data_IF_847526854360
#
_entry.id   IF_847526854360
#
_cell.length_a   1.000
_cell.length_b   1.000
_cell.length_c   1.000
_cell.angle_alpha   90.00
_cell.angle_beta   90.00
_cell.angle_gamma   90.00
#
_symmetry.space_group_name_H-M   'P 1'
#
loop_
_entity.id
_entity.type
_entity.pdbx_description
1 polymer ?
#
# COMPACT_ATOMS: atom_id res chain seq x y z
N UNK A 1 -20.89 -11.83 12.83
CA UNK A 1 -19.54 -12.52 12.01
C UNK A 1 -19.25 -13.77 13.02
N UNK A 2 -19.55 -14.20 14.22
CA UNK A 2 -19.51 -15.47 14.72
C UNK A 2 -20.92 -16.44 13.79
N UNK A 3 -22.19 -16.22 14.17
CA UNK A 3 -23.22 -16.72 13.13
C UNK A 3 -23.65 -17.19 12.24
N UNK A 4 -22.61 -16.33 11.16
CA UNK A 4 -21.94 -16.79 10.23
C UNK A 4 -21.07 -17.84 10.15
N UNK A 5 -19.64 -17.74 11.16
CA UNK A 5 -19.01 -18.71 10.90
C UNK A 5 -19.54 -19.97 11.81
N UNK A 6 -20.51 -20.26 12.63
CA UNK A 6 -21.61 -21.32 12.90
C UNK A 6 -22.18 -21.67 11.75
N UNK A 7 -22.71 -21.06 11.03
CA UNK A 7 -24.08 -21.58 9.75
C UNK A 7 -23.27 -21.81 8.38
N UNK A 8 -21.92 -21.25 8.79
CA UNK A 8 -21.13 -21.66 7.41
C UNK A 8 -20.40 -23.46 7.78
N UNK A 9 -20.62 -23.45 9.35
CA UNK A 9 -19.52 -24.39 9.34
C UNK A 9 -20.30 -25.86 9.54
N UNK A 10 -21.65 -25.25 10.53
CA UNK A 10 -22.68 -26.41 11.09
C UNK A 10 -24.03 -26.87 10.13
N UNK A 11 -24.32 -25.60 9.08
CA UNK A 11 -25.73 -25.43 8.46
C UNK A 11 -25.50 -25.65 6.99
N UNK A 12 -24.83 -24.96 6.47
CA UNK A 12 -24.30 -24.82 4.96
C UNK A 12 -22.94 -24.52 4.90
N UNK A 13 -22.12 -25.68 4.94
CA UNK A 13 -21.11 -25.87 5.02
C UNK A 13 -20.78 -25.82 3.20
N UNK A 14 -19.46 -24.90 2.76
CA UNK A 14 -19.31 -24.94 1.49
C UNK A 14 -18.64 -26.24 0.88
N UNK A 15 -18.74 -26.14 -0.39
CA UNK A 15 -17.87 -28.13 -1.01
C UNK A 15 -16.56 -27.21 -1.73
N UNK A 16 -15.77 -28.00 -1.71
CA UNK A 16 -14.11 -27.43 -1.96
C UNK A 16 -14.43 -27.24 -3.75
N UNK A 17 -15.09 -27.38 -4.45
CA UNK A 17 -15.27 -26.08 -6.04
C UNK A 17 -15.44 -24.97 -5.12
N UNK A 18 -16.25 -24.88 -4.66
CA UNK A 18 -16.93 -23.21 -3.60
C UNK A 18 -15.57 -22.26 -3.40
N UNK A 19 -14.74 -23.24 -2.60
CA UNK A 19 -13.45 -22.59 -2.51
C UNK A 19 -11.82 -22.33 -3.20
N UNK A 20 -12.33 -23.32 -4.32
CA UNK A 20 -11.11 -23.44 -5.54
C UNK A 20 -11.82 -22.68 -6.82
N UNK A 21 -12.91 -21.72 -6.46
CA UNK A 21 -13.18 -20.89 -7.46
C UNK A 21 -12.30 -19.58 -7.45
N UNK A 22 -11.21 -19.59 -7.48
CA UNK A 22 -10.24 -18.49 -7.68
C UNK A 22 -10.48 -17.25 -8.23
N UNK A 23 -11.36 -17.57 -9.68
CA UNK A 23 -11.21 -16.23 -10.47
C UNK A 23 -12.88 -15.63 -10.18
N UNK A 24 -13.58 -16.00 -9.35
CA UNK A 24 -15.00 -15.64 -8.62
C UNK A 24 -14.29 -14.87 -7.48
N UNK A 25 -13.62 -15.31 -6.78
CA UNK A 25 -13.34 -15.23 -5.70
C UNK A 25 -12.18 -13.73 -5.81
N UNK A 26 -11.32 -13.58 -6.84
CA UNK A 26 -10.32 -12.47 -7.32
C UNK A 26 -10.97 -11.38 -7.86
N UNK A 27 -12.53 -11.79 -8.70
CA UNK A 27 -13.45 -10.32 -8.96
C UNK A 27 -13.93 -9.82 -7.76
N UNK A 28 -14.76 -10.98 -6.87
CA UNK A 28 -15.24 -10.25 -5.96
C UNK A 28 -14.76 -9.60 -4.90
N UNK A 29 -13.29 -10.03 -4.82
CA UNK A 29 -12.72 -8.99 -3.74
C UNK A 29 -11.74 -8.21 -4.25
N UNK A 30 -11.48 -8.09 -5.28
CA UNK A 30 -11.03 -6.46 -6.03
C UNK A 30 -11.96 -5.58 -6.35
N UNK A 31 -13.42 -6.14 -6.88
CA UNK A 31 -14.59 -4.59 -7.62
C UNK A 31 -15.13 -4.87 -6.27
N UNK A 32 -16.29 -5.81 -5.51
CA UNK A 32 -17.03 -5.65 -4.29
C UNK A 32 -16.27 -5.32 -3.24
N UNK A 33 -14.93 -6.04 -2.74
CA UNK A 33 -14.56 -5.49 -1.32
C UNK A 33 -14.00 -4.56 -1.37
N UNK A 34 -12.54 -4.20 -2.25
CA UNK A 34 -11.69 -3.26 -2.65
C UNK A 34 -12.51 -2.37 -3.02
N UNK A 35 -12.96 -2.26 -4.84
CA UNK A 35 -13.56 -1.58 -5.47
C UNK A 35 -14.80 -0.62 -4.57
N UNK A 36 -15.71 -1.19 -4.09
CA UNK A 36 -17.18 -1.23 -3.74
C UNK A 36 -16.88 -0.31 -2.15
N UNK A 37 -15.48 -0.94 -1.50
CA UNK A 37 -15.47 -0.42 -0.04
C UNK A 37 -14.55 1.13 -0.56
N UNK A 38 -13.62 0.86 -1.61
CA UNK A 38 -12.76 2.19 -1.93
C UNK A 38 -14.26 3.69 -2.06
N UNK A 39 -15.47 3.23 -3.16
CA UNK A 39 -16.28 4.26 -3.81
C UNK A 39 -17.16 4.37 -2.58
N UNK A 40 -17.51 3.70 -1.46
CA UNK A 40 -18.32 3.74 -0.39
C UNK A 40 -17.59 4.75 0.71
N UNK A 41 -16.13 4.94 0.68
CA UNK A 41 -15.43 5.27 1.56
C UNK A 41 -15.04 6.81 1.08
N UNK A 42 -15.11 7.17 0.08
CA UNK A 42 -14.93 7.83 -0.58
C UNK A 42 -16.51 8.70 -0.41
N UNK A 43 -17.38 7.97 -1.40
CA UNK A 43 -18.79 8.48 -1.00
C UNK A 43 -18.95 9.43 0.50
N UNK A 44 -18.76 8.38 1.62
CA UNK A 44 -18.52 8.81 3.14
C UNK A 44 -17.85 10.35 3.56
N UNK A 45 -16.07 10.41 2.93
CA UNK A 45 -15.52 11.40 2.81
C UNK A 45 -15.94 12.23 1.97
N UNK A 46 -16.64 12.28 0.64
CA UNK A 46 -17.25 13.71 -0.14
C UNK A 46 -18.16 13.94 1.11
N UNK A 47 -19.39 13.40 1.47
CA UNK A 47 -20.27 13.79 1.89
C UNK A 47 -20.25 14.35 3.53
N UNK A 48 -20.12 13.50 4.21
CA UNK A 48 -19.46 13.80 5.53
C UNK A 48 -18.50 14.33 6.10
N UNK A 49 -17.44 13.52 5.70
CA UNK A 49 -15.99 13.99 6.45
C UNK A 49 -15.21 15.93 5.87
N UNK A 50 -15.19 15.74 4.77
CA UNK A 50 -15.23 16.95 3.96
C UNK A 50 -15.98 18.24 4.67
N UNK A 51 -17.29 18.04 4.66
CA UNK A 51 -17.54 19.50 5.54
C UNK A 51 -17.57 19.73 6.74
N UNK A 52 -17.89 19.12 7.15
CA UNK A 52 -17.11 18.99 8.86
C UNK A 52 -15.78 19.49 9.30
N UNK A 53 -15.01 18.36 8.53
CA UNK A 53 -13.64 18.81 8.64
C UNK A 53 -12.88 20.52 8.06
N UNK A 54 -13.95 20.66 7.16
CA UNK A 54 -13.61 22.78 6.90
C UNK A 54 -14.07 23.41 7.51
N UNK A 55 -15.32 23.22 8.23
CA UNK A 55 -15.87 23.88 9.33
C UNK A 55 -15.02 23.39 10.96
N UNK A 56 -14.47 22.65 11.19
CA UNK A 56 -13.33 22.37 12.35
C UNK A 56 -11.97 23.43 11.91
N UNK A 57 -11.40 23.12 10.65
CA UNK A 57 -10.17 24.00 10.54
C UNK A 57 -10.58 25.10 10.05
N UNK A 58 -12.00 25.69 10.12
CA UNK A 58 -12.14 27.57 9.95
C UNK A 58 -12.33 27.86 11.40
N UNK A 59 -12.00 26.80 12.86
CA UNK A 59 -12.33 27.19 14.14
C UNK A 59 -13.83 26.88 14.52
N UNK A 60 -14.78 26.60 13.57
CA UNK A 60 -16.62 26.11 14.40
C UNK A 60 -16.05 25.15 15.60
N UNK A 61 -17.09 25.66 16.78
CA UNK A 61 -17.35 24.66 17.36
C UNK A 61 -17.83 23.23 16.91
N UNK A 62 -17.52 22.14 17.68
CA UNK A 62 -18.00 21.02 17.39
C UNK A 62 -19.46 20.81 17.47
N UNK A 63 -20.11 22.02 18.66
CA UNK A 63 -21.09 21.80 19.09
C UNK A 63 -22.06 22.65 18.44
N UNK A 64 -21.86 23.26 17.29
CA UNK A 64 -21.93 24.46 16.26
C UNK A 64 -22.31 23.67 15.05
N UNK A 65 -21.60 22.58 14.62
CA UNK A 65 -21.17 22.19 13.77
C UNK A 65 -22.76 21.53 13.38
N UNK A 66 -23.38 21.71 12.65
CA UNK A 66 -24.72 20.55 11.69
C UNK A 66 -24.38 19.01 11.63
N UNK A 67 -25.72 18.22 12.48
CA UNK A 67 -25.33 16.60 12.23
C UNK A 67 -24.87 16.27 11.33
N UNK A 68 -23.79 15.03 10.70
CA UNK A 68 -24.09 14.63 9.46
C UNK A 68 -25.14 14.68 8.49
N UNK A 69 -25.90 13.81 8.82
CA UNK A 69 -27.19 13.81 8.10
C UNK A 69 -27.72 14.89 8.13
N UNK A 70 -27.99 16.00 8.51
CA UNK A 70 -27.94 17.72 7.86
C UNK A 70 -27.56 17.59 6.72
N UNK A 71 -25.99 17.24 6.37
CA UNK A 71 -25.41 17.68 4.90
C UNK A 71 -25.84 16.73 3.76
N UNK A 72 -26.18 15.75 4.32
CA UNK A 72 -26.97 14.72 3.86
C UNK A 72 -28.20 15.38 2.98
N UNK A 73 -29.08 15.81 3.68
CA UNK A 73 -30.77 16.41 3.18
C UNK A 73 -30.67 17.41 2.62
N UNK A 74 -29.37 18.50 3.79
CA UNK A 74 -29.62 19.59 2.84
C UNK A 74 -28.60 20.38 2.61
N UNK A 75 -28.90 19.97 0.56
CA UNK A 75 -28.49 20.51 -0.35
C UNK A 75 -27.74 21.86 -0.23
N UNK A 76 -28.04 22.95 0.87
CA UNK A 76 -27.81 24.22 0.44
C UNK A 76 -26.55 24.14 1.81
N UNK A 77 -26.43 23.54 2.45
CA UNK A 77 -25.26 23.84 3.46
C UNK A 77 -23.97 23.25 3.02
N UNK A 78 -24.20 22.21 1.95
CA UNK A 78 -22.85 21.40 0.83
C UNK A 78 -22.46 22.24 0.26
N UNK A 79 -23.54 23.61 -0.52
CA UNK A 79 -23.14 24.32 -1.29
C UNK A 79 -22.39 25.56 -1.02
N UNK A 80 -22.65 26.21 0.15
CA UNK A 80 -22.29 26.75 0.88
C UNK A 80 -20.56 27.16 1.16
N UNK A 81 -20.26 25.36 1.24
CA UNK A 81 -18.83 24.92 1.56
C UNK A 81 -18.30 24.62 -0.23
N UNK A 82 -18.91 24.01 -0.84
CA UNK A 82 -18.67 23.44 -2.14
C UNK A 82 -19.33 23.84 -3.30
N UNK A 83 -19.53 24.87 -3.89
CA UNK A 83 -20.47 25.64 -4.70
C UNK A 83 -20.79 24.55 -6.38
N UNK A 84 -19.96 23.72 -6.57
CA UNK A 84 -20.53 22.94 -7.45
C UNK A 84 -21.79 22.12 -7.16
N UNK A 85 -21.92 21.67 -5.84
CA UNK A 85 -22.88 21.06 -5.72
C UNK A 85 -24.03 21.48 -5.87
N UNK A 86 -24.36 22.89 -6.14
CA UNK A 86 -25.34 23.54 -6.91
C UNK A 86 -25.51 23.20 -8.21
N UNK A 87 -24.54 22.39 -8.56
CA UNK A 87 -25.06 21.34 -10.39
C UNK A 87 -25.60 20.58 -10.43
N UNK A 88 -25.02 19.36 -8.88
CA UNK A 88 -25.76 18.05 -8.95
C UNK A 88 -24.86 17.43 -9.70
N UNK A 89 -26.09 16.02 -9.81
CA UNK A 89 -25.06 14.83 -10.51
C UNK A 89 -24.83 14.90 -12.08
N UNK A 90 -25.51 16.31 -12.75
CA UNK A 90 -25.21 16.11 -14.36
C UNK A 90 -24.12 16.43 -14.92
N UNK A 91 -23.12 16.77 -14.19
CA UNK A 91 -21.50 17.19 -14.78
C UNK A 91 -21.15 15.67 -14.58
N UNK A 92 -21.17 14.53 -13.46
CA UNK A 92 -21.13 13.28 -13.74
C UNK A 92 -21.39 12.25 -14.79
N UNK A 93 -22.33 12.01 -14.95
CA UNK A 93 -23.10 11.80 -16.50
C UNK A 93 -22.80 12.52 -17.67
N UNK A 94 -22.39 13.95 -17.92
CA UNK A 94 -21.91 14.81 -18.63
C UNK A 94 -20.77 14.22 -19.25
N UNK A 95 -19.99 13.52 -18.46
CA UNK A 95 -18.53 13.58 -18.24
C UNK A 95 -17.64 15.02 -18.41
N UNK A 96 -18.20 15.67 -17.69
CA UNK A 96 -17.82 17.38 -17.11
C UNK A 96 -17.54 17.51 -16.31
N UNK A 97 -16.32 16.80 -15.79
CA UNK A 97 -16.06 16.21 -14.36
C UNK A 97 -15.05 17.67 -13.53
N UNK A 98 -14.17 18.25 -14.42
CA UNK A 98 -13.86 19.34 -14.25
C UNK A 98 -14.73 20.36 -12.88
N UNK A 99 -16.02 20.43 -13.16
CA UNK A 99 -17.04 21.24 -12.16
C UNK A 99 -16.94 20.80 -10.71
N UNK A 100 -16.19 19.40 -10.36
CA UNK A 100 -15.97 19.12 -9.55
C UNK A 100 -14.59 19.35 -8.38
N UNK A 101 -13.81 20.38 -8.81
CA UNK A 101 -12.60 20.28 -8.36
C UNK A 101 -12.27 21.45 -7.05
N UNK A 102 -13.75 21.74 -6.20
CA UNK A 102 -13.70 22.00 -5.00
C UNK A 102 -13.70 21.12 -3.75
N UNK A 103 -14.20 19.84 -3.87
CA UNK A 103 -14.06 18.83 -3.35
C UNK A 103 -12.97 17.43 -3.75
N UNK A 104 -12.88 17.33 -4.73
CA UNK A 104 -12.10 16.05 -5.27
C UNK A 104 -10.65 16.94 -6.12
N UNK A 105 -9.79 16.77 -5.00
CA UNK A 105 -8.85 18.03 -5.50
C UNK A 105 -7.51 17.31 -5.64
N UNK A 106 -6.21 17.48 -6.21
CA UNK A 106 -4.77 17.16 -6.09
C UNK A 106 -4.42 18.15 -6.14
N UNK A 107 -4.03 18.74 -4.98
CA UNK A 107 -3.47 19.69 -4.40
C UNK A 107 -1.49 19.45 -4.09
N UNK A 108 -1.77 18.05 -3.46
CA UNK A 108 -0.75 17.30 -2.85
C UNK A 108 0.15 18.14 -1.70
N UNK A 109 0.85 17.16 -0.99
CA UNK A 109 1.75 17.88 0.78
C UNK A 109 0.15 17.93 1.92
N UNK A 110 0.38 18.68 2.73
CA UNK A 110 -0.32 18.56 3.92
C UNK A 110 -1.22 19.91 4.26
N UNK A 111 -2.04 19.71 4.52
CA UNK A 111 -3.00 21.35 5.00
C UNK A 111 -2.15 21.69 6.47
N UNK A 112 -2.14 23.30 6.28
CA UNK A 112 -0.89 24.00 6.82
C UNK A 112 -2.19 23.93 7.91
N UNK A 113 -3.36 23.56 8.33
CA UNK A 113 -3.93 24.08 9.58
C UNK A 113 -3.54 23.04 10.38
N UNK A 114 -3.67 21.86 9.87
CA UNK A 114 -3.64 20.70 11.07
C UNK A 114 -2.53 19.88 10.75
N UNK A 115 -1.77 19.85 9.55
CA UNK A 115 -0.68 18.70 9.12
C UNK A 115 -0.84 17.74 9.29
N UNK A 116 -2.06 17.54 8.46
CA UNK A 116 -2.68 16.24 7.92
C UNK A 116 -2.73 16.27 6.45
N UNK A 117 -2.96 15.05 5.48
CA UNK A 117 -3.39 14.98 3.92
C UNK A 117 -4.73 16.13 3.68
N UNK A 118 -4.07 16.57 2.49
CA UNK A 118 -5.78 17.21 1.89
C UNK A 118 -6.84 16.41 2.03
N UNK A 119 -7.93 16.38 3.21
CA UNK A 119 -8.94 15.20 2.99
C UNK A 119 -9.69 15.42 1.34
N UNK A 120 -9.90 16.64 0.50
CA UNK A 120 -10.28 16.41 -0.66
C UNK A 120 -9.04 15.59 -1.40
N UNK A 121 -7.81 15.41 -1.67
CA UNK A 121 -6.86 14.93 -1.76
C UNK A 121 -7.28 13.22 -1.67
N UNK A 122 -7.30 12.96 -0.54
CA UNK A 122 -7.87 11.55 0.09
C UNK A 122 -9.09 11.08 -0.38
N UNK A 123 -10.33 11.75 -0.40
CA UNK A 123 -11.67 11.17 -1.19
C UNK A 123 -11.15 11.09 -2.35
N UNK A 124 -10.28 12.22 -3.72
CA UNK A 124 -9.99 11.84 -4.93
C UNK A 124 -9.47 10.31 -4.65
N UNK A 125 -8.25 10.05 -3.98
CA UNK A 125 -7.38 9.46 -4.15
C UNK A 125 -8.31 7.81 -4.02
N UNK A 126 -9.17 7.90 -3.02
CA UNK A 126 -10.48 6.16 -3.02
C UNK A 126 -11.38 6.18 -4.41
N UNK A 127 -11.57 7.92 -4.68
CA UNK A 127 -12.64 7.28 -6.10
C UNK A 127 -11.62 6.54 -7.12
N UNK A 128 -10.41 7.31 -7.54
CA UNK A 128 -9.58 7.25 -8.29
C UNK A 128 -9.25 5.09 -8.15
N UNK A 129 -8.79 4.96 -6.81
CA UNK A 129 -8.96 3.72 -6.75
C UNK A 129 -10.01 2.85 -6.74
N UNK A 130 -11.14 3.22 -6.30
CA UNK A 130 -12.39 2.60 -6.73
C UNK A 130 -12.47 2.11 -7.98
N UNK A 131 -12.37 2.94 -8.67
CA UNK A 131 -12.37 2.79 -10.54
C UNK A 131 -11.33 1.47 -10.63
N UNK A 132 -10.15 1.82 -10.27
CA UNK A 132 -9.07 0.97 -10.41
C UNK A 132 -9.91 -0.52 -9.91
N UNK A 133 -9.82 -1.02 -9.04
CA UNK A 133 -10.47 -1.66 -8.25
C UNK A 133 -11.32 -2.60 -9.47
N UNK A 134 -12.70 -1.95 -8.97
CA UNK A 134 -13.94 -2.24 -9.68
C UNK A 134 -13.69 -2.80 -11.15
N UNK A 135 -12.65 -2.17 -12.31
CA UNK A 135 -12.10 -2.42 -13.29
C UNK A 135 -11.12 -3.69 -13.04
N UNK A 136 -10.12 -3.51 -12.69
CA UNK A 136 -9.47 -4.88 -12.17
C UNK A 136 -10.36 -5.88 -11.85
N UNK A 137 -11.00 -6.24 -11.09
CA UNK A 137 -12.48 -7.41 -10.49
C UNK A 137 -13.04 -7.76 -12.10
N UNK A 138 -12.71 -7.11 -13.05
CA UNK A 138 -13.74 -7.54 -14.14
C UNK A 138 -12.29 -8.30 -15.28
N UNK A 139 -11.35 -8.66 -14.75
CA UNK A 139 -10.30 -8.94 -15.67
C UNK A 139 -10.34 -10.50 -15.74
N UNK A 140 -11.16 -11.29 -14.70
CA UNK A 140 -10.85 -13.39 -14.48
C UNK A 140 -12.31 -13.61 -15.45
N UNK A 141 -12.02 -14.37 -16.21
CA UNK A 141 -13.26 -15.28 -16.60
C UNK A 141 -14.24 -15.89 -15.39
N UNK A 142 -15.44 -16.02 -15.65
CA UNK A 142 -16.50 -16.50 -14.72
C UNK A 142 -18.03 -17.13 -16.02
N UNK A 143 -18.93 -17.61 -15.60
CA UNK A 143 -19.73 -18.07 -16.54
C UNK A 143 -20.16 -17.35 -18.00
N UNK A 144 -19.37 -16.39 -18.15
CA UNK A 144 -20.09 -15.56 -19.10
C UNK A 144 -19.19 -16.05 -20.39
N UNK A 145 -18.16 -16.79 -20.06
CA UNK A 145 -17.44 -16.51 -21.00
C UNK A 145 -16.25 -15.50 -21.54
N UNK A 146 -16.59 -14.71 -20.92
CA UNK A 146 -15.11 -13.08 -21.34
C UNK A 146 -14.44 -13.24 -19.80
N UNK A 147 -13.33 -12.92 -20.09
CA UNK A 147 -12.26 -12.91 -19.80
C UNK A 147 -10.87 -13.67 -19.60
N UNK A 148 -10.06 -13.66 -18.50
CA UNK A 148 -8.93 -14.67 -19.02
C UNK A 148 -9.19 -15.77 -17.58
N UNK A 149 -8.72 -16.86 -18.14
CA UNK A 149 -8.62 -18.00 -17.01
C UNK A 149 -7.39 -17.79 -16.37
N UNK A 150 -6.45 -18.04 -14.97
CA UNK A 150 -5.73 -17.85 -14.56
C UNK A 150 -4.43 -18.78 -14.68
N UNK A 151 -5.56 -20.20 -14.79
CA UNK A 151 -4.33 -21.12 -15.47
C UNK A 151 -3.75 -20.92 -17.07
N UNK A 152 -4.57 -20.67 -17.95
CA UNK A 152 -4.03 -20.10 -19.19
C UNK A 152 -3.47 -18.91 -19.51
N UNK A 153 -3.31 -18.09 -18.37
CA UNK A 153 -2.50 -17.23 -18.30
C UNK A 153 -0.95 -17.63 -17.58
N UNK A 154 -1.02 -18.44 -16.76
CA UNK A 154 0.37 -18.80 -16.32
C UNK A 154 1.06 -19.59 -16.98
N UNK A 155 0.28 -21.05 -17.68
CA UNK A 155 1.00 -21.76 -18.42
C UNK A 155 1.49 -21.31 -20.27
N UNK A 156 0.58 -19.82 -20.54
CA UNK A 156 1.51 -18.96 -21.86
C UNK A 156 2.76 -18.10 -21.25
N UNK A 157 2.81 -18.14 -20.10
CA UNK A 157 4.45 -17.42 -19.46
C UNK A 157 5.31 -18.72 -19.32
N UNK A 158 6.04 -18.49 -20.35
CA UNK A 158 7.08 -19.47 -20.18
C UNK A 158 8.19 -19.10 -21.58
N UNK A 159 9.39 -19.05 -20.73
CA UNK A 159 10.63 -18.42 -21.50
C UNK A 159 12.19 -19.62 -21.73
N UNK A 160 12.83 -19.56 -22.40
CA UNK A 160 13.80 -19.90 -22.86
C UNK A 160 14.90 -20.77 -21.29
N UNK A 161 15.01 -19.75 -20.56
CA UNK A 161 15.52 -19.82 -18.96
C UNK A 161 14.91 -20.42 -18.20
N UNK A 162 13.91 -21.24 -18.46
CA UNK A 162 12.36 -21.47 -17.09
C UNK A 162 12.07 -22.82 -17.46
N UNK A 163 12.41 -23.40 -18.16
CA UNK A 163 11.30 -24.91 -18.78
C UNK A 163 10.33 -24.38 -18.93
N UNK A 164 9.48 -25.40 -18.70
CA UNK A 164 7.93 -25.29 -18.16
C UNK A 164 7.51 -24.36 -18.03
N UNK A 165 7.84 -23.24 -17.52
CA UNK A 165 7.40 -21.92 -16.99
C UNK A 165 6.87 -22.06 -15.54
N UNK A 166 5.07 -21.25 -15.42
CA UNK A 166 4.38 -21.56 -14.48
C UNK A 166 3.76 -22.61 -14.40
N UNK A 167 4.21 -23.46 -15.54
CA UNK A 167 2.71 -24.82 -14.94
C UNK A 167 2.78 -25.54 -13.72
N UNK A 168 1.71 -26.04 -13.69
CA UNK A 168 1.74 -26.44 -11.56
C UNK A 168 1.56 -25.64 -10.33
N UNK A 169 2.22 -24.23 -10.86
CA UNK A 169 1.55 -23.07 -10.42
C UNK A 169 -0.09 -23.00 -9.36
N UNK A 170 -0.77 -22.99 -10.97
CA UNK A 170 -2.33 -22.70 -10.47
C UNK A 170 -2.71 -23.78 -9.40
N UNK A 171 -1.96 -25.13 -9.91
CA UNK A 171 -2.60 -26.55 -9.14
C UNK A 171 -2.20 -26.06 -7.30
N UNK A 172 -0.95 -25.71 -7.69
CA UNK A 172 -0.62 -25.57 -6.06
C UNK A 172 -1.27 -24.48 -4.96
N UNK A 173 -1.70 -23.49 -5.95
CA UNK A 173 -2.35 -22.56 -5.15
C UNK A 173 -3.79 -22.60 -5.04
N UNK A 174 -4.32 -23.89 -5.70
CA UNK A 174 -5.60 -24.19 -5.28
C UNK A 174 -5.66 -25.10 -4.46
N UNK A 175 -4.92 -25.96 -4.31
CA UNK A 175 -4.75 -27.72 -3.25
C UNK A 175 -4.18 -27.18 -1.88
N UNK A 176 -3.39 -26.15 -2.12
CA UNK A 176 -2.45 -25.95 -0.98
C UNK A 176 -3.16 -24.84 -0.22
N UNK A 177 -3.45 -24.82 0.97
CA UNK A 177 -3.68 -23.53 1.71
C UNK A 177 -2.96 -22.62 2.53
N UNK A 178 -1.20 -23.72 2.49
CA UNK A 178 0.06 -23.30 3.21
C UNK A 178 0.09 -21.90 2.03
N UNK A 179 0.60 -22.77 1.06
CA UNK A 179 1.13 -22.14 -0.11
C UNK A 179 0.33 -20.46 -0.02
N UNK A 180 -1.15 -20.55 -0.15
CA UNK A 180 -1.99 -19.28 -0.48
C UNK A 180 -1.17 -18.62 0.77
N UNK A 181 -1.38 -19.38 1.87
CA UNK A 181 -0.88 -18.42 3.72
C UNK A 181 0.47 -17.62 3.58
N UNK A 182 1.12 -18.50 2.88
CA UNK A 182 2.58 -18.24 2.65
C UNK A 182 2.79 -16.39 2.20
N UNK A 183 2.37 -16.93 0.22
CA UNK A 183 1.97 -15.99 -0.41
C UNK A 183 1.33 -14.33 0.86
N UNK A 184 0.44 -14.68 0.81
CA UNK A 184 -0.39 -13.41 1.83
C UNK A 184 0.34 -13.00 2.82
N UNK A 185 0.92 -13.93 3.57
CA UNK A 185 1.65 -13.56 4.80
C UNK A 185 3.16 -12.41 4.05
N UNK A 186 3.20 -12.82 3.50
CA UNK A 186 4.46 -12.46 2.50
C UNK A 186 4.25 -10.63 2.19
N UNK A 187 3.02 -10.88 1.35
CA UNK A 187 2.52 -9.71 1.33
C UNK A 187 2.02 -8.74 2.00
N UNK A 188 1.30 -9.24 2.65
CA UNK A 188 0.58 -8.35 3.76
C UNK A 188 1.80 -8.29 5.12
N UNK A 189 2.40 -8.45 5.20
CA UNK A 189 3.59 -8.24 6.07
C UNK A 189 4.92 -7.39 5.84
N UNK A 190 4.89 -7.08 4.27
CA UNK A 190 5.40 -6.32 3.15
C UNK A 190 4.48 -4.77 3.44
N UNK A 191 3.18 -4.62 2.98
CA UNK A 191 2.55 -3.84 3.02
C UNK A 191 2.36 -3.26 4.45
N UNK A 192 2.70 -3.95 5.32
CA UNK A 192 2.54 -3.01 6.43
C UNK A 192 3.86 -2.39 6.69
N UNK A 193 4.94 -2.76 6.74
CA UNK A 193 5.95 -2.25 6.27
C UNK A 193 5.92 -0.91 5.75
N UNK A 194 5.06 -0.94 4.46
CA UNK A 194 4.92 0.35 3.36
C UNK A 194 4.28 1.15 4.25
N UNK A 195 3.56 0.96 4.45
CA UNK A 195 2.66 1.65 5.63
C UNK A 195 3.06 2.20 6.66
N UNK A 196 3.87 2.08 7.73
CA UNK A 196 4.69 2.38 8.47
C UNK A 196 5.17 3.35 7.56
N UNK A 197 6.42 3.33 6.51
CA UNK A 197 6.90 4.21 5.98
C UNK A 197 5.97 5.30 5.58
N UNK A 198 5.03 4.80 4.54
CA UNK A 198 3.87 5.87 4.04
C UNK A 198 3.09 6.90 4.97
N UNK A 199 3.14 6.49 6.18
CA UNK A 199 1.62 7.06 7.40
C UNK A 199 2.77 8.21 7.94
N UNK A 200 4.32 8.13 8.39
CA UNK A 200 4.80 8.82 8.60
C UNK A 200 5.24 10.05 7.92
N UNK A 201 5.62 9.54 6.67
CA UNK A 201 6.15 10.93 5.69
C UNK A 201 5.06 11.26 4.90
N UNK A 202 4.07 11.21 4.91
CA UNK A 202 2.56 11.34 4.68
C UNK A 202 1.35 11.04 5.65
N UNK A 203 1.57 12.26 6.61
CA UNK A 203 0.46 11.99 7.47
C UNK A 203 -0.90 12.38 7.61
N UNK A 204 -1.95 10.97 7.52
CA UNK A 204 -3.05 11.19 6.74
C UNK A 204 -3.80 11.33 7.69
N UNK A 205 -3.97 11.88 8.49
CA UNK A 205 -4.88 12.30 9.75
C UNK A 205 -4.09 13.97 10.42
N UNK A 206 -5.84 14.50 10.45
CA UNK A 206 -5.73 15.41 11.42
C UNK A 206 -4.52 15.59 12.57
N UNK A 207 -4.19 16.66 12.47
CA UNK A 207 -3.07 16.60 14.30
C UNK A 207 -2.49 15.84 14.56
N UNK A 208 -2.01 14.56 13.64
CA UNK A 208 -1.24 13.44 13.56
C UNK A 208 0.70 13.83 13.58
N UNK A 209 0.78 14.46 12.70
CA UNK A 209 2.06 15.29 12.42
C UNK A 209 2.94 15.55 13.66
N UNK A 210 1.99 16.06 14.49
CA UNK A 210 2.90 16.85 15.65
C UNK A 210 2.58 16.27 16.95
N UNK A 211 2.03 15.23 17.04
CA UNK A 211 1.69 14.03 17.79
C UNK A 211 2.88 12.94 17.75
N UNK A 212 4.17 13.07 18.35
CA UNK A 212 5.10 12.36 18.11
C UNK A 212 4.94 11.19 18.66
N UNK A 213 4.32 11.17 19.45
CA UNK A 213 4.24 9.70 20.01
C UNK A 213 3.41 8.81 19.46
N UNK A 214 2.36 9.86 18.95
CA UNK A 214 1.28 8.21 17.90
C UNK A 214 2.00 8.45 16.46
N UNK A 215 2.99 9.12 16.16
CA UNK A 215 3.73 8.68 14.91
C UNK A 215 4.66 7.41 15.43
N UNK A 216 5.37 7.56 16.34
CA UNK A 216 6.71 6.47 16.82
C UNK A 216 5.98 5.22 17.22
N UNK A 217 5.04 4.96 18.20
CA UNK A 217 4.00 4.06 18.29
C UNK A 217 3.04 3.53 16.82
N UNK A 218 2.66 3.85 16.35
CA UNK A 218 2.52 3.63 14.98
C UNK A 218 3.00 3.24 14.28
N UNK A 219 4.43 3.37 13.69
CA UNK A 219 5.50 3.62 12.70
C UNK A 219 5.92 2.12 13.49
N UNK A 220 5.98 2.07 14.87
CA UNK A 220 6.98 0.72 15.53
C UNK A 220 6.04 -0.61 15.47
N UNK A 221 4.83 -0.07 15.47
CA UNK A 221 4.07 -0.90 15.69
C UNK A 221 3.35 -1.87 14.10
N UNK A 222 3.79 -1.17 13.30
CA UNK A 222 3.45 -1.75 11.58
C UNK A 222 4.74 -2.82 11.45
N UNK A 223 5.98 -1.77 11.76
CA UNK A 223 7.14 -2.95 11.52
C UNK A 223 7.15 -4.13 12.03
N UNK A 224 6.42 -4.02 13.26
CA UNK A 224 6.57 -5.28 14.02
C UNK A 224 5.82 -6.19 13.48
N UNK A 225 4.59 -6.15 13.26
CA UNK A 225 3.50 -6.89 12.70
C UNK A 225 3.72 -7.16 11.19
N UNK A 226 4.40 -6.27 10.74
CA UNK A 226 5.11 -6.57 9.33
C UNK A 226 6.23 -7.61 9.53
N UNK A 227 7.39 -7.49 10.09
CA UNK A 227 8.23 -8.19 10.52
C UNK A 227 7.65 -9.78 10.65
N UNK A 228 7.03 -10.09 11.39
CA UNK A 228 6.18 -11.18 12.21
C UNK A 228 5.32 -11.77 11.07
N UNK A 229 4.77 -11.10 9.88
CA UNK A 229 3.67 -11.65 9.36
C UNK A 229 5.13 -12.20 7.93
N UNK A 230 6.10 -11.08 7.62
CA UNK A 230 7.16 -11.95 6.88
C UNK A 230 7.68 -12.97 7.20
N UNK A 231 8.20 -13.28 8.76
CA UNK A 231 8.65 -14.55 8.95
C UNK A 231 7.53 -15.73 8.98
N UNK A 232 6.31 -15.48 9.15
CA UNK A 232 5.54 -16.52 9.34
C UNK A 232 5.04 -16.68 7.55
N UNK A 233 5.07 -15.83 6.63
CA UNK A 233 5.08 -16.15 5.47
C UNK A 233 6.71 -17.53 4.79
N UNK A 234 7.94 -17.28 5.46
CA UNK A 234 8.84 -18.11 5.44
C UNK A 234 8.60 -19.53 6.12
N UNK A 235 8.08 -19.40 7.54
CA UNK A 235 7.13 -20.61 7.77
C UNK A 235 6.26 -21.61 7.08
N UNK A 236 5.14 -20.75 6.40
CA UNK A 236 4.12 -21.46 5.68
C UNK A 236 4.71 -21.97 4.72
N UNK A 237 5.74 -21.09 3.72
CA UNK A 237 6.27 -21.54 2.80
C UNK A 237 7.08 -22.82 3.08
N UNK A 238 7.91 -23.11 4.44
CA UNK A 238 8.58 -24.28 4.46
C UNK A 238 7.50 -25.53 4.86
N UNK A 239 6.35 -25.33 5.21
CA UNK A 239 5.13 -25.94 5.68
C UNK A 239 5.06 -27.04 4.53
N UNK A 240 4.76 -25.89 3.71
CA UNK A 240 4.01 -26.47 2.37
C UNK A 240 5.34 -27.36 1.58
N UNK A 241 6.36 -27.35 1.26
CA UNK A 241 7.50 -27.65 0.63
C UNK A 241 7.74 -28.99 1.28
N UNK A 242 6.96 -29.37 3.00
CA UNK A 242 7.27 -30.53 3.56
C UNK A 242 6.17 -31.51 3.42
N UNK A 243 5.03 -30.73 3.17
CA UNK A 243 3.45 -31.39 3.45
C UNK A 243 2.89 -31.16 1.81
N UNK A 244 2.75 -30.64 1.57
CA UNK A 244 2.02 -30.31 0.06
C UNK A 244 3.03 -30.26 -1.04
N UNK A 245 3.87 -30.04 -1.53
CA UNK A 245 4.75 -30.20 -2.37
C UNK A 245 4.77 -31.53 -3.20
N UNK A 246 4.83 -31.24 -4.17
CA UNK A 246 4.65 -33.22 -5.20
C UNK A 246 5.90 -32.57 -6.39
N UNK A 247 7.16 -33.45 -6.54
CA UNK A 247 7.93 -33.23 -7.38
C UNK A 247 7.49 -33.88 -8.91
N UNK A 248 6.38 -34.47 -8.87
CA UNK A 248 5.81 -35.24 -10.08
C UNK A 248 5.07 -34.27 -10.80
N UNK A 249 4.27 -32.91 -10.14
CA UNK A 249 3.07 -31.85 -10.80
C UNK A 249 4.08 -30.80 -10.95
N UNK A 250 5.36 -30.64 -10.76
CA UNK A 250 6.65 -29.98 -10.57
C UNK A 250 7.59 -29.97 -11.48
N UNK A 251 7.65 -31.05 -12.32
CA UNK A 251 8.57 -31.31 -12.86
C UNK A 251 9.38 -30.09 -13.99
N UNK A 252 10.42 -29.87 -13.64
CA UNK A 252 10.75 -28.35 -14.88
C UNK A 252 10.81 -27.35 -14.95
N UNK A 253 9.64 -27.16 -14.31
CA UNK A 253 9.08 -25.95 -13.99
C UNK A 253 9.75 -24.41 -13.33
N UNK A 254 9.48 -23.41 -12.98
CA UNK A 254 9.94 -22.63 -12.28
C UNK A 254 10.41 -23.22 -10.59
N UNK A 255 9.65 -23.52 -9.92
CA UNK A 255 9.87 -24.17 -8.67
C UNK A 255 10.27 -25.15 -9.02
N UNK A 256 10.63 -26.25 -9.56
CA UNK A 256 11.86 -27.32 -9.24
C UNK A 256 13.18 -26.59 -9.58
N UNK A 257 12.98 -26.31 -10.60
CA UNK A 257 14.12 -25.11 -11.21
C UNK A 257 14.74 -24.61 -10.47
N UNK A 258 14.23 -23.78 -8.78
CA UNK A 258 14.87 -22.99 -7.96
C UNK A 258 15.67 -24.02 -7.06
N UNK A 259 14.87 -25.23 -6.96
CA UNK A 259 15.39 -26.40 -5.98
C UNK A 259 16.78 -26.80 -6.46
N UNK A 260 16.99 -27.00 -7.81
CA UNK A 260 17.64 -27.86 -8.69
C UNK A 260 19.16 -26.81 -8.49
N UNK A 261 19.02 -25.56 -7.49
CA UNK A 261 20.23 -24.10 -8.23
C UNK A 261 20.34 -24.30 -6.62
N UNK A 262 19.68 -24.84 -5.45
CA UNK A 262 19.21 -23.65 -4.63
C UNK A 262 20.88 -23.16 -3.71
N UNK A 263 21.69 -24.22 -3.38
CA UNK A 263 23.45 -24.28 -3.07
C UNK A 263 23.55 -22.73 -3.98
N UNK A 264 23.93 -22.55 -4.78
CA UNK A 264 24.22 -21.74 -5.57
C UNK A 264 23.51 -20.37 -5.00
N UNK A 265 21.66 -20.31 -4.38
CA UNK A 265 21.12 -19.24 -4.26
C UNK A 265 21.69 -18.78 -2.64
N UNK A 266 21.77 -20.00 -2.29
CA UNK A 266 22.21 -19.56 -0.95
C UNK A 266 24.08 -19.41 -0.05
N UNK A 267 24.26 -20.27 -1.47
CA UNK A 267 26.13 -19.76 -0.94
C UNK A 267 26.42 -17.74 -1.75
N UNK A 268 25.62 -17.52 -3.14
CA UNK A 268 25.77 -16.19 -3.53
C UNK A 268 25.64 -15.43 -2.03
N UNK A 269 23.77 -16.01 -1.23
CA UNK A 269 23.53 -14.92 -0.48
C UNK A 269 24.14 -14.93 0.90
N UNK A 270 24.88 -15.82 0.96
CA UNK A 270 25.79 -16.07 2.55
C UNK A 270 27.17 -14.96 1.95
N UNK A 271 27.22 -15.12 0.71
CA UNK A 271 28.73 -13.76 0.62
C UNK A 271 28.43 -12.65 0.66
N UNK A 272 27.01 -12.43 0.17
CA UNK A 272 26.56 -11.28 0.01
C UNK A 272 26.36 -10.90 1.51
N UNK A 273 25.57 -11.73 2.69
CA UNK A 273 25.71 -11.09 3.99
C UNK A 273 26.98 -10.98 4.41
N UNK A 274 27.66 -11.69 3.77
CA UNK A 274 29.53 -11.69 5.17
C UNK A 274 29.63 -10.51 4.59
N UNK A 275 29.52 -9.43 3.10
CA UNK A 275 30.06 -8.56 2.50
C UNK A 275 29.29 -7.57 2.60
N UNK A 276 28.21 -7.15 3.41
CA UNK A 276 27.43 -6.69 3.96
C UNK A 276 27.41 -6.18 5.08
N UNK A 277 28.00 -7.28 6.30
CA UNK A 277 28.33 -6.93 7.44
C UNK A 277 29.37 -6.57 7.82
N UNK A 278 30.76 -7.10 7.12
CA UNK A 278 32.08 -6.12 6.51
C UNK A 278 32.14 -4.81 6.52
N UNK A 279 30.85 -4.10 5.33
CA UNK A 279 30.89 -2.65 4.76
C UNK A 279 29.90 -2.21 5.02
N UNK A 280 28.62 -2.61 6.63
CA UNK A 280 28.49 -1.95 6.55
C UNK A 280 28.64 -1.88 8.60
N UNK A 281 28.53 -2.77 9.25
CA UNK A 281 28.65 -3.15 10.78
C UNK A 281 30.32 -2.64 10.60
N UNK A 282 31.26 -3.14 9.90
CA UNK A 282 32.61 -2.88 9.82
C UNK A 282 33.11 -1.04 9.73
N UNK A 283 32.03 -1.17 9.33
CA UNK A 283 32.61 0.95 9.23
C UNK A 283 32.14 1.22 10.80
N UNK A 284 31.07 1.26 11.90
CA UNK A 284 30.96 1.64 12.83
C UNK A 284 32.10 1.48 13.62
N UNK A 285 32.86 0.38 13.81
CA UNK A 285 34.05 -0.77 14.30
C UNK A 285 35.01 0.34 13.95
N UNK A 286 35.40 0.62 12.84
CA UNK A 286 36.12 1.23 12.17
C UNK A 286 36.24 2.56 13.12
N UNK A 287 34.49 3.41 12.93
CA UNK A 287 34.50 4.49 13.39
C UNK A 287 34.89 4.67 14.69
N UNK A 288 34.50 3.40 15.28
CA UNK A 288 34.76 4.40 17.27
C UNK A 288 36.39 3.91 17.23
N UNK A 289 37.35 2.88 16.52
CA UNK A 289 38.55 2.88 16.69
C UNK A 289 39.12 4.44 16.38
N UNK A 290 38.77 4.65 15.15
CA UNK A 290 39.82 5.88 14.52
C UNK A 290 39.30 7.33 15.71
N UNK A 291 37.99 7.05 16.62
CA UNK A 291 37.95 7.88 17.37
C UNK A 291 38.41 7.65 18.70
N UNK A 292 38.81 6.52 18.91
CA UNK A 292 39.51 6.67 20.46
C UNK A 292 40.90 6.61 20.09
N UNK A 293 41.44 6.55 18.83
CA UNK A 293 42.90 6.83 19.02
C UNK A 293 42.68 8.26 18.09
N UNK A 294 42.18 9.38 18.51
CA UNK A 294 42.27 10.95 18.34
C UNK A 294 42.43 10.89 17.02
N UNK A 295 41.67 9.88 15.61
CA UNK A 295 42.01 10.10 14.53
C UNK A 295 40.84 10.39 13.52
N UNK A 296 40.31 11.76 14.10
CA UNK A 296 38.92 12.22 13.87
C UNK A 296 38.60 12.27 12.00
N UNK A 297 39.57 12.81 11.65
CA UNK A 297 40.57 12.79 10.29
C UNK A 297 39.92 11.98 9.65
N UNK A 298 40.29 10.50 10.34
CA UNK A 298 40.19 9.30 9.29
C UNK A 298 38.72 8.46 9.44
N UNK A 299 37.81 9.09 10.25
CA UNK A 299 36.61 8.37 10.02
C UNK A 299 35.64 8.43 9.02
N UNK A 300 34.76 7.93 8.31
CA UNK A 300 33.78 7.83 7.77
C UNK A 300 32.59 8.88 8.48
N UNK A 301 32.60 10.06 7.94
CA UNK A 301 31.86 11.10 8.38
C UNK A 301 31.69 12.13 7.38
N UNK A 302 30.70 13.19 7.54
CA UNK A 302 30.21 13.88 6.50
C UNK A 302 31.53 14.88 6.47
N UNK A 303 32.55 15.38 7.30
CA UNK A 303 33.78 16.18 7.57
C UNK A 303 34.89 15.67 7.75
N UNK A 304 35.35 14.50 6.97
CA UNK A 304 35.81 14.20 6.80
C UNK A 304 35.84 12.89 5.58
N UNK A 305 35.86 11.78 5.54
CA UNK A 305 35.44 10.71 4.56
C UNK A 305 34.02 10.41 4.14
N UNK A 306 33.79 10.62 3.31
CA UNK A 306 32.39 10.66 3.09
C UNK A 306 31.81 9.75 2.46
N UNK A 307 30.36 9.16 2.84
CA UNK A 307 29.76 8.18 1.66
C UNK A 307 28.57 8.57 1.77
N UNK A 308 28.36 9.69 1.14
CA UNK A 308 27.04 9.93 0.34
C UNK A 308 26.12 8.89 0.27
N UNK A 309 24.83 9.02 0.06
CA UNK A 309 24.03 8.81 -0.36
C UNK A 309 23.24 9.02 -1.54
N UNK A 310 24.30 9.09 -2.65
CA UNK A 310 23.92 9.95 -4.22
C UNK A 310 22.46 9.86 -4.72
N UNK A 311 22.30 8.37 -4.94
CA UNK A 311 21.31 7.55 -5.35
C UNK A 311 19.80 8.25 -4.73
N UNK A 312 20.33 7.86 -3.38
CA UNK A 312 18.90 8.86 -2.86
C UNK A 312 18.47 10.21 -2.64
N UNK A 313 19.30 10.90 -2.63
CA UNK A 313 19.94 11.93 -3.04
C UNK A 313 19.19 12.61 -4.34
N UNK A 314 19.72 12.27 -5.01
CA UNK A 314 18.70 12.11 -6.65
C UNK A 314 17.52 11.87 -6.53
N UNK A 315 16.74 10.84 -5.93
CA UNK A 315 15.28 10.87 -5.67
C UNK A 315 14.87 11.59 -4.95
N UNK A 316 15.30 12.50 -4.15
CA UNK A 316 14.52 13.24 -3.39
C UNK A 316 14.63 14.41 -4.40
N UNK A 317 15.58 14.82 -5.27
CA UNK A 317 15.77 15.88 -6.39
C UNK A 317 14.61 15.81 -6.48
N UNK A 318 14.30 14.51 -7.73
CA UNK A 318 13.10 14.03 -8.76
C UNK A 318 11.68 14.26 -8.32
N UNK A 319 11.63 13.73 -6.88
CA UNK A 319 10.20 14.24 -6.01
C UNK A 319 9.99 15.63 -5.67
N UNK A 320 11.00 16.31 -5.03
CA UNK A 320 11.10 17.53 -4.84
C UNK A 320 10.56 18.43 -6.33
N UNK A 321 11.22 18.26 -7.46
CA UNK A 321 11.25 19.05 -8.79
C UNK A 321 10.07 18.63 -9.45
N UNK A 322 8.99 17.28 -9.03
CA UNK A 322 8.14 17.08 -9.56
C UNK A 322 6.68 18.22 -9.92
N UNK A 323 6.25 18.65 -9.21
CA UNK A 323 5.08 19.69 -9.02
C UNK A 323 5.90 20.58 -9.88
N UNK A 324 4.28 21.09 -10.94
CA UNK A 324 4.54 21.87 -12.20
C UNK A 324 5.96 21.52 -13.15
N UNK A 325 6.44 20.16 -13.07
CA UNK A 325 7.29 19.51 -14.07
C UNK A 325 6.59 18.15 -14.61
N UNK A 326 7.37 17.50 -14.05
CA UNK A 326 6.67 15.97 -14.34
C UNK A 326 5.36 15.26 -14.04
N UNK A 327 5.14 16.35 -13.02
CA UNK A 327 3.74 16.17 -12.59
C UNK A 327 3.21 17.37 -12.67
N UNK A 328 2.08 18.00 -13.92
CA UNK A 328 1.83 19.67 -14.37
C UNK A 328 0.80 20.16 -13.46
N UNK A 329 0.24 19.31 -13.09
CA UNK A 329 -1.38 19.87 -11.99
C UNK A 329 -0.94 19.46 -10.31
N UNK A 330 0.10 18.91 -9.75
CA UNK A 330 -0.05 19.17 -8.89
C UNK A 330 0.71 20.45 -8.09
N UNK A 331 0.26 20.76 -7.45
CA UNK A 331 0.83 22.12 -6.59
C UNK A 331 1.66 22.12 -5.46
N UNK A 332 1.89 20.82 -4.78
CA UNK A 332 3.32 20.80 -3.73
C UNK A 332 3.34 19.31 -3.95
N UNK A 333 4.30 19.16 -3.34
CA UNK A 333 5.09 17.21 -3.18
C UNK A 333 4.35 16.79 -2.32
N UNK A 334 4.54 15.41 -2.90
CA UNK A 334 3.98 13.89 -2.49
C UNK A 334 4.28 13.76 -0.72
N UNK A 335 5.33 14.29 -0.06
CA UNK A 335 6.36 14.61 0.94
C UNK A 335 6.76 15.66 0.84
N UNK A 336 6.98 16.58 2.18
CA UNK A 336 7.87 17.50 2.56
C UNK A 336 9.07 16.57 3.08
N UNK A 337 9.59 15.52 3.16
CA UNK A 337 10.52 14.54 3.97
C UNK A 337 11.38 14.71 2.11
N UNK A 338 11.24 15.05 1.24
CA UNK A 338 11.96 14.81 0.03
C UNK A 338 12.55 16.13 -0.34
N UNK A 339 11.85 17.38 0.13
CA UNK A 339 12.04 18.65 0.33
C UNK A 339 11.09 19.90 0.19
N UNK A 340 11.64 21.03 0.49
CA UNK A 340 10.31 21.99 0.10
C UNK A 340 10.69 22.53 1.92
N UNK A 341 9.36 23.46 2.16
CA UNK A 341 9.40 24.73 3.47
C UNK A 341 9.12 23.74 4.31
N UNK A 342 9.70 23.80 5.77
CA UNK A 342 9.00 23.42 6.72
C UNK A 342 7.77 23.80 7.30
N UNK A 343 6.59 22.79 7.50
CA UNK A 343 5.56 23.08 8.08
C UNK A 343 5.19 22.86 9.52
N UNK A 344 4.87 24.07 10.02
CA UNK A 344 4.52 23.83 11.47
C UNK A 344 2.92 24.03 12.01
N UNK A 345 3.21 23.09 13.10
CA UNK A 345 1.65 23.51 13.81
C UNK A 345 1.46 23.58 15.53
N UNK A 346 1.26 24.75 15.78
CA UNK A 346 1.57 25.27 16.92
C UNK A 346 2.70 24.87 17.66
N UNK A 347 4.05 25.48 16.67
CA UNK A 347 5.33 25.89 17.48
C UNK A 347 5.76 24.42 17.14
N UNK A 348 5.37 23.23 16.64
CA UNK A 348 6.24 21.85 16.63
C UNK A 348 6.31 21.37 14.94
#
# INVERSE_FOLDING_TARGET
>A
MVFAGWFHYHKAAPKLEWFQNVESMMNHHLAGLLGLGCLGWSGHQIHIALPINKLLDAGVSPQEIPLPHEFMVNRNLMSELYPSFSKGILPFFTLNWNEYSDFLTFKGGVNPVNGGLWLSDVAHHHLALSVLFIIAGHMYRTNWGIGHSMKEILEAHKGPFTGEGHKGIYEILTTSWHAQLAINLAMMGSLSIIVAHHMYAMPPYPYIATDYATQLSLFTHHMWIGGFCVVGAGAHASIFMVRDYNPAKNYNNVLDRVIRHRDAIISHLNWLCIFLGFHSFGLYIHNDTMRALGRSQDMFSDTAIQLQPIFAQWIQNIHTLAPSNTSPNLLATASYVFGGDTVSIGNK
#
